data_IF_545578132818
#
_entry.id   IF_545578132818
#
_cell.length_a   1.000
_cell.length_b   1.000
_cell.length_c   1.000
_cell.angle_alpha   90.00
_cell.angle_beta   90.00
_cell.angle_gamma   90.00
#
_symmetry.space_group_name_H-M   'P 1'
#
loop_
_entity.id
_entity.type
_entity.pdbx_description
1 polymer ?
#
# COMPACT_ATOMS: atom_id res chain seq x y z
N UNK A 1 -7.25 6.63 13.93
CA UNK A 1 -7.86 4.97 12.80
C UNK A 1 -6.75 4.84 12.17
N UNK A 2 -6.34 4.22 12.20
CA UNK A 2 -4.88 4.07 11.42
C UNK A 2 -5.55 3.08 10.06
N UNK A 3 -4.90 4.01 9.02
CA UNK A 3 -5.18 3.72 7.48
C UNK A 3 -4.03 3.09 7.46
N UNK A 4 -4.29 1.86 6.11
CA UNK A 4 -2.96 1.79 5.05
C UNK A 4 -3.85 1.59 4.14
N UNK A 5 -2.95 2.49 2.94
CA UNK A 5 -3.31 2.38 1.53
C UNK A 5 -2.04 2.30 0.67
N UNK A 6 -2.89 1.62 -0.17
CA UNK A 6 -1.87 0.67 -1.64
C UNK A 6 -2.01 1.55 -3.19
N UNK A 7 -1.41 2.40 -3.35
CA UNK A 7 -1.93 3.56 -4.39
C UNK A 7 -0.35 3.47 -5.33
N UNK A 8 -0.69 3.90 -6.64
CA UNK A 8 -0.09 3.89 -7.61
C UNK A 8 0.24 5.11 -8.40
N UNK A 9 0.91 5.77 -8.88
CA UNK A 9 1.15 7.00 -9.00
C UNK A 9 0.77 6.92 -10.47
N UNK A 10 0.53 6.52 -11.83
CA UNK A 10 0.48 6.09 -12.85
C UNK A 10 -0.63 4.80 -13.17
N UNK A 11 -1.66 4.78 -12.54
CA UNK A 11 -2.25 3.76 -12.51
C UNK A 11 -2.89 4.29 -14.02
N UNK A 12 -3.32 4.76 -14.50
CA UNK A 12 -4.02 5.88 -15.62
C UNK A 12 -3.00 5.40 -16.80
N UNK A 13 -1.52 5.40 -16.62
CA UNK A 13 -1.07 5.08 -17.83
C UNK A 13 -0.36 3.82 -18.16
N UNK A 14 -1.28 2.64 -17.04
CA UNK A 14 -0.77 1.17 -17.24
C UNK A 14 -1.74 0.63 -18.73
N UNK A 15 -1.00 -0.02 -19.15
CA UNK A 15 -1.95 -1.16 -19.84
C UNK A 15 -2.72 -1.91 -19.12
N UNK A 16 -4.06 -2.85 -19.93
CA UNK A 16 -4.82 -3.65 -19.37
C UNK A 16 -4.23 -4.59 -18.56
N UNK A 17 -2.61 -5.26 -18.89
CA UNK A 17 -1.89 -6.64 -19.12
C UNK A 17 -1.03 -5.68 -17.65
N UNK A 18 -0.76 -4.67 -17.43
CA UNK A 18 0.06 -3.71 -16.73
C UNK A 18 -0.56 -4.11 -15.17
N UNK A 19 -2.25 -3.53 -15.64
CA UNK A 19 -3.15 -2.85 -14.61
C UNK A 19 -3.62 -4.64 -13.60
N UNK A 20 -3.62 -5.46 -14.31
CA UNK A 20 -4.25 -6.91 -14.03
C UNK A 20 -2.60 -7.29 -13.19
N UNK A 21 -1.36 -7.05 -13.92
CA UNK A 21 -0.36 -7.51 -12.56
C UNK A 21 -0.33 -6.80 -11.50
N UNK A 22 -0.83 -5.74 -11.34
CA UNK A 22 -0.68 -4.34 -11.22
C UNK A 22 -1.38 -4.87 -9.53
N UNK A 23 -3.16 -5.11 -9.58
CA UNK A 23 -3.63 -5.81 -9.18
C UNK A 23 -3.09 -6.82 -7.85
N UNK A 24 -2.71 -7.52 -8.85
CA UNK A 24 -2.17 -8.75 -7.95
C UNK A 24 -0.92 -8.17 -7.21
N UNK A 25 -0.29 -7.88 -7.21
CA UNK A 25 1.10 -7.23 -6.69
C UNK A 25 0.67 -6.47 -5.66
N UNK A 26 -0.12 -5.35 -5.96
CA UNK A 26 -1.37 -4.45 -4.80
C UNK A 26 -1.80 -5.89 -3.53
N UNK A 27 -2.64 -6.61 -4.02
CA UNK A 27 -2.83 -8.11 -3.14
C UNK A 27 -1.92 -8.50 -2.58
N UNK A 28 -1.19 -9.29 -2.78
CA UNK A 28 -0.05 -9.70 -2.49
C UNK A 28 0.76 -8.82 -1.42
N UNK A 29 0.93 -7.30 -1.59
CA UNK A 29 1.40 -6.88 -0.31
C UNK A 29 0.96 -6.33 0.73
N UNK A 30 -0.53 -6.35 0.12
CA UNK A 30 -2.32 -6.60 1.51
C UNK A 30 -1.35 -7.40 2.14
N UNK A 31 -1.96 -8.72 1.48
CA UNK A 31 -1.25 -10.06 2.27
C UNK A 31 0.03 -10.16 3.18
N UNK A 32 0.81 -9.47 2.88
CA UNK A 32 2.19 -9.20 3.68
C UNK A 32 1.79 -8.41 4.97
N UNK A 33 1.35 -7.35 4.86
CA UNK A 33 0.97 -6.21 5.27
C UNK A 33 0.36 -6.85 6.64
N UNK A 34 -0.73 -7.54 6.27
CA UNK A 34 -2.04 -7.90 7.28
C UNK A 34 -1.47 -9.43 7.71
N UNK A 35 -0.38 -10.32 6.97
CA UNK A 35 0.33 -11.52 7.85
C UNK A 35 1.27 -10.88 9.22
N UNK A 36 2.03 -9.83 8.58
CA UNK A 36 3.12 -9.30 10.12
C UNK A 36 2.56 -8.42 11.20
N UNK A 37 1.13 -8.46 10.93
CA UNK A 37 -0.01 -7.75 11.81
C UNK A 37 0.52 -6.29 11.99
N UNK A 38 1.30 -5.59 11.02
CA UNK A 38 1.07 -4.16 10.66
C UNK A 38 -0.06 -3.02 11.10
N UNK A 39 -1.07 -3.58 10.84
CA UNK A 39 -2.33 -3.15 11.24
C UNK A 39 -2.27 -2.79 13.50
N UNK A 40 -2.14 -4.02 13.34
CA UNK A 40 -2.12 -3.91 14.90
C UNK A 40 -1.18 -2.97 16.08
N UNK A 41 0.24 -3.48 15.14
CA UNK A 41 1.37 -2.15 15.49
C UNK A 41 1.15 -0.80 14.96
N UNK A 42 0.36 -1.04 14.10
CA UNK A 42 0.27 0.90 14.43
C UNK A 42 -0.51 1.35 15.11
N UNK A 43 -1.91 0.50 15.82
CA UNK A 43 -3.04 0.80 16.26
C UNK A 43 -2.45 0.84 17.90
N UNK A 44 -1.22 0.07 18.41
CA UNK A 44 -0.62 0.13 19.62
C UNK A 44 -0.27 1.30 19.87
N UNK A 45 0.52 1.74 18.59
CA UNK A 45 1.40 2.94 18.36
C UNK A 45 0.54 4.05 18.78
N UNK A 46 0.02 4.40 18.39
CA UNK A 46 -1.64 5.41 18.28
C UNK A 46 -1.81 5.63 19.68
N UNK A 47 -2.36 4.08 20.21
CA UNK A 47 -2.72 4.32 21.94
C UNK A 47 -1.93 4.70 22.69
N UNK A 48 -0.55 4.62 21.97
CA UNK A 48 0.78 4.94 23.29
C UNK A 48 0.76 6.44 23.31
N UNK A 49 0.58 7.71 22.41
CA UNK A 49 -0.09 8.80 22.54
C UNK A 49 -1.18 9.56 22.08
N UNK A 50 -1.41 10.16 23.13
CA UNK A 50 -2.75 10.42 23.00
C UNK A 50 -2.91 11.41 21.58
N UNK A 51 -3.79 11.37 20.85
CA UNK A 51 -3.88 12.37 19.64
C UNK A 51 -3.02 11.59 18.27
N UNK A 52 -2.06 10.83 18.71
CA UNK A 52 -1.45 10.55 17.55
C UNK A 52 -2.30 9.89 16.23
N UNK A 53 -1.83 9.81 14.97
CA UNK A 53 -2.50 9.47 14.24
C UNK A 53 -1.39 8.89 13.32
N UNK A 54 -1.44 7.67 12.49
CA UNK A 54 -0.48 6.90 12.11
C UNK A 54 -1.17 6.45 10.56
N UNK A 55 -0.61 6.79 9.59
CA UNK A 55 -1.09 6.35 8.12
C UNK A 55 -0.10 6.02 7.61
N UNK A 56 -0.04 4.31 6.70
CA UNK A 56 1.24 3.80 6.07
C UNK A 56 0.32 4.07 4.67
N UNK A 57 1.24 4.73 4.10
CA UNK A 57 0.91 4.54 2.43
C UNK A 57 2.26 3.88 1.30
N UNK A 58 1.81 2.20 0.79
CA UNK A 58 2.54 2.22 0.10
C UNK A 58 2.03 2.64 -1.43
N UNK A 59 2.89 3.57 -2.30
CA UNK A 59 3.43 3.72 -3.40
C UNK A 59 4.53 2.76 -4.55
N UNK A 60 3.49 2.49 -5.45
CA UNK A 60 4.35 2.10 -6.94
C UNK A 60 3.93 3.18 -7.90
N UNK A 61 5.50 2.36 -8.65
CA UNK A 61 5.41 3.32 -10.10
C UNK A 61 5.99 2.49 -10.80
N UNK A 62 4.83 2.53 -12.24
CA UNK A 62 5.55 1.50 -13.16
C UNK A 62 6.51 2.13 -14.22
N UNK A 63 7.70 2.00 -14.14
CA UNK A 63 8.62 2.83 -15.37
C UNK A 63 8.22 2.00 -16.33
N UNK A 64 7.93 2.75 -17.43
CA UNK A 64 8.08 2.21 -19.12
C UNK A 64 9.71 2.30 -19.50
N UNK A 65 10.47 1.27 -19.60
CA UNK A 65 11.60 1.49 -20.26
C UNK A 65 11.53 1.56 -21.98
N UNK A 66 11.65 2.96 -22.12
CA UNK A 66 11.83 3.11 -23.82
C UNK A 66 12.77 2.27 -24.05
N UNK A 67 12.55 1.48 -24.73
CA UNK A 67 13.32 1.11 -25.78
C UNK A 67 13.51 1.39 -27.28
#
# INVERSE_FOLDING_TARGET
MSSISIETNNEKQLTVDEYVRYIGIRDQIQHILDNANIKETLQDAEESINGLSIDLIVKFSVNKKKH
#
